data_IF_892838768222
#
_entry.id   IF_892838768222
#
_cell.length_a   1.000
_cell.length_b   1.000
_cell.length_c   1.000
_cell.angle_alpha   90.00
_cell.angle_beta   90.00
_cell.angle_gamma   90.00
#
_symmetry.space_group_name_H-M   'P 1'
#
loop_
_entity.id
_entity.type
_entity.pdbx_description
1 polymer ?
#
# COMPACT_ATOMS: atom_id res chain seq x y z
N UNK A 1 37.56 -52.58 42.95
CA UNK A 1 36.25 -52.49 42.45
C UNK A 1 35.35 -51.25 42.61
N UNK A 2 36.30 -50.51 40.87
CA UNK A 2 35.54 -49.17 40.45
C UNK A 2 34.72 -49.36 40.20
N UNK A 3 33.45 -49.46 39.67
CA UNK A 3 32.63 -48.97 38.86
C UNK A 3 32.89 -47.60 38.24
N UNK A 4 33.25 -47.15 36.55
CA UNK A 4 33.32 -46.14 36.30
C UNK A 4 31.88 -45.97 35.80
N UNK A 5 31.31 -45.38 35.91
CA UNK A 5 30.24 -45.03 35.78
C UNK A 5 30.28 -44.02 34.31
N UNK A 6 30.63 -44.46 33.05
CA UNK A 6 30.65 -43.71 32.06
C UNK A 6 28.98 -43.23 32.12
N UNK A 7 28.93 -41.95 32.37
CA UNK A 7 27.58 -41.40 31.71
C UNK A 7 27.73 -40.49 30.24
N UNK A 8 27.48 -41.70 30.00
CA UNK A 8 27.40 -40.99 27.79
C UNK A 8 26.27 -40.51 28.16
N UNK A 9 26.34 -38.92 28.23
CA UNK A 9 25.44 -37.54 28.28
C UNK A 9 25.71 -37.94 26.35
N UNK A 10 24.55 -38.40 26.22
CA UNK A 10 24.25 -37.95 24.57
C UNK A 10 23.33 -36.81 24.66
N UNK A 11 23.83 -36.19 24.19
CA UNK A 11 23.38 -34.56 23.55
C UNK A 11 22.63 -34.97 22.45
N UNK A 12 21.22 -34.96 22.95
CA UNK A 12 20.28 -34.95 21.84
C UNK A 12 20.65 -33.02 21.40
N UNK A 13 21.07 -33.08 20.09
CA UNK A 13 21.08 -31.90 19.36
C UNK A 13 20.29 -31.89 18.70
N UNK A 14 19.20 -31.34 19.03
CA UNK A 14 17.69 -31.24 18.33
C UNK A 14 18.30 -29.64 17.76
N UNK A 15 18.45 -30.06 16.00
CA UNK A 15 18.26 -28.64 15.47
C UNK A 15 16.67 -28.37 15.69
N UNK A 16 17.01 -27.05 15.93
CA UNK A 16 15.91 -26.01 15.81
C UNK A 16 15.84 -25.64 14.81
N UNK A 17 15.13 -26.07 13.90
CA UNK A 17 14.79 -25.93 12.60
C UNK A 17 13.72 -24.48 12.66
N UNK A 18 14.37 -23.41 12.24
CA UNK A 18 13.82 -22.30 12.42
C UNK A 18 12.53 -22.04 11.56
N UNK A 19 11.15 -22.39 11.45
CA UNK A 19 9.83 -22.76 10.95
C UNK A 19 9.83 -20.82 11.25
N UNK A 20 10.24 -20.24 11.65
CA UNK A 20 9.67 -18.91 12.06
C UNK A 20 9.64 -18.02 10.79
N UNK A 21 10.69 -18.79 9.49
CA UNK A 21 10.78 -17.73 8.86
C UNK A 21 10.11 -17.74 7.26
N UNK A 22 8.95 -18.78 7.68
CA UNK A 22 7.90 -18.94 6.12
C UNK A 22 6.70 -18.51 6.79
N UNK A 23 6.01 -17.72 7.53
CA UNK A 23 4.92 -17.26 7.68
C UNK A 23 4.97 -15.74 7.51
N UNK A 24 5.98 -15.26 7.22
CA UNK A 24 6.18 -13.61 7.15
C UNK A 24 6.62 -13.38 5.68
N UNK A 25 6.64 -14.70 4.69
CA UNK A 25 6.42 -14.47 2.96
C UNK A 25 5.04 -14.89 2.23
N UNK A 26 4.28 -15.63 3.39
CA UNK A 26 3.58 -15.91 2.73
C UNK A 26 2.32 -14.94 2.61
N UNK A 27 2.54 -14.05 3.92
CA UNK A 27 1.81 -12.73 4.41
C UNK A 27 2.08 -11.69 3.11
N UNK A 28 3.29 -11.59 3.13
CA UNK A 28 3.88 -10.71 2.34
C UNK A 28 3.52 -10.60 0.15
N UNK A 29 3.55 -12.08 0.28
CA UNK A 29 3.61 -12.60 -0.94
C UNK A 29 1.78 -12.27 -1.63
N UNK A 30 0.74 -12.74 -0.27
CA UNK A 30 -0.82 -12.55 -0.35
C UNK A 30 -1.15 -10.76 -0.52
N UNK A 31 -0.29 -9.91 0.36
CA UNK A 31 -0.07 -8.75 0.13
C UNK A 31 -0.08 -8.20 -1.04
N UNK A 32 0.94 -8.72 -2.02
CA UNK A 32 1.20 -8.52 -3.46
C UNK A 32 0.98 -8.56 -4.69
N UNK A 33 -0.30 -10.06 -4.39
CA UNK A 33 -1.16 -10.72 -5.35
C UNK A 33 -3.06 -10.37 -5.07
N UNK A 34 -3.10 -9.15 -4.63
CA UNK A 34 -4.15 -8.22 -4.16
C UNK A 34 -4.48 -7.92 -5.23
N UNK A 35 -5.77 -7.98 -5.96
CA UNK A 35 -6.30 -7.66 -7.79
C UNK A 35 -6.06 -5.98 -7.58
N UNK A 36 -5.74 -5.24 -8.23
CA UNK A 36 -5.39 -4.06 -8.25
C UNK A 36 -6.00 -3.62 -9.37
N UNK A 37 -7.42 -2.42 -8.77
CA UNK A 37 -8.44 -2.36 -9.27
C UNK A 37 -7.93 -0.43 -9.83
N UNK A 38 -9.00 -0.04 -11.12
CA UNK A 38 -8.25 1.84 -11.36
C UNK A 38 -9.68 2.35 -10.83
N UNK A 39 -9.21 3.80 -10.36
CA UNK A 39 -10.39 4.09 -9.90
C UNK A 39 -10.23 5.74 -10.58
N UNK A 40 -10.94 6.10 -11.26
CA UNK A 40 -11.17 7.80 -11.11
C UNK A 40 -11.96 8.60 -9.93
N UNK A 41 -10.89 9.33 -9.00
CA UNK A 41 -11.55 10.44 -8.13
C UNK A 41 -11.63 11.25 -8.63
N UNK A 42 -12.59 12.10 -8.38
CA UNK A 42 -12.94 13.57 -8.26
C UNK A 42 -12.82 14.38 -7.18
N UNK A 43 -12.20 15.60 -7.11
CA UNK A 43 -11.77 16.12 -6.09
C UNK A 43 -12.06 17.36 -6.49
N UNK A 44 -12.61 18.50 -5.13
CA UNK A 44 -12.69 19.97 -5.31
C UNK A 44 -11.91 20.61 -4.02
N UNK A 45 -10.96 21.68 -4.68
CA UNK A 45 -10.29 22.10 -3.70
C UNK A 45 -10.62 23.75 -3.74
N UNK A 46 -10.09 24.37 -2.46
CA UNK A 46 -10.52 25.87 -2.64
C UNK A 46 -9.12 26.41 -3.51
N UNK A 47 -9.25 27.72 -4.30
CA UNK A 47 -8.72 28.06 -4.70
C UNK A 47 -7.40 28.44 -4.04
N UNK A 48 -6.08 28.12 -4.85
CA UNK A 48 -4.73 28.27 -4.48
C UNK A 48 -4.12 27.14 -3.74
N UNK A 49 -5.13 25.94 -3.06
CA UNK A 49 -4.97 24.79 -2.24
C UNK A 49 -4.11 24.32 -3.22
N UNK A 50 -3.49 24.31 -4.37
CA UNK A 50 -2.77 22.79 -5.05
C UNK A 50 -1.21 23.63 -5.08
N UNK A 51 -1.40 25.06 -5.57
CA UNK A 51 0.02 25.99 -5.95
C UNK A 51 1.29 25.32 -4.14
N UNK A 52 0.66 24.37 -3.45
CA UNK A 52 1.60 23.89 -2.60
C UNK A 52 2.59 22.11 -3.22
N UNK A 53 1.84 21.99 -3.86
CA UNK A 53 2.18 20.62 -4.72
C UNK A 53 3.27 20.67 -5.36
N UNK A 54 4.26 20.59 -4.23
CA UNK A 54 6.13 20.57 -4.91
C UNK A 54 6.37 18.95 -4.76
N UNK A 55 7.35 18.60 -5.16
CA UNK A 55 7.90 17.72 -5.52
C UNK A 55 8.29 16.34 -3.76
N UNK A 56 7.96 17.52 -2.90
CA UNK A 56 8.20 17.00 -1.43
C UNK A 56 6.67 16.72 -1.11
N UNK A 57 6.29 17.63 -1.43
CA UNK A 57 4.53 16.70 -1.40
C UNK A 57 3.96 15.65 -1.64
N UNK A 58 4.25 15.91 -2.99
CA UNK A 58 4.10 14.72 -3.90
C UNK A 58 4.51 13.19 -3.25
N UNK A 59 6.04 13.21 -2.46
CA UNK A 59 6.73 12.20 -2.52
C UNK A 59 6.12 11.46 -1.16
N UNK A 60 5.57 12.78 0.12
CA UNK A 60 4.90 12.48 0.97
C UNK A 60 3.68 11.49 0.91
N UNK A 61 2.83 12.50 -0.45
CA UNK A 61 1.37 11.90 -0.66
C UNK A 61 1.59 10.28 -1.14
N UNK A 62 2.57 9.73 -2.05
CA UNK A 62 2.95 8.80 -2.32
C UNK A 62 3.34 7.41 -1.03
N UNK A 63 4.23 7.87 -0.61
CA UNK A 63 4.66 7.25 0.64
C UNK A 63 3.30 6.99 1.12
N UNK A 64 2.37 7.40 1.74
CA UNK A 64 0.79 7.51 2.44
C UNK A 64 0.19 7.07 1.78
N UNK A 65 0.12 7.10 0.49
CA UNK A 65 -0.74 5.99 -0.57
C UNK A 65 -0.29 4.73 -0.13
N UNK A 66 1.29 4.08 -0.51
CA UNK A 66 1.50 2.91 -0.42
C UNK A 66 1.13 2.23 0.84
N UNK A 67 0.94 2.71 2.03
CA UNK A 67 0.88 2.45 3.23
C UNK A 67 -0.47 1.85 3.29
N UNK A 68 -1.79 1.98 1.75
CA UNK A 68 -2.65 1.20 1.74
C UNK A 68 -3.11 0.46 0.54
N UNK A 69 -1.75 0.25 0.35
CA UNK A 69 -1.39 -0.23 -1.24
C UNK A 69 -2.06 0.30 -2.28
N UNK A 70 -2.07 1.94 -2.75
CA UNK A 70 -2.46 2.70 -3.42
C UNK A 70 -1.33 3.41 -4.22
N UNK A 71 -2.15 3.71 -5.47
CA UNK A 71 -1.15 4.53 -6.49
C UNK A 71 -1.76 5.39 -7.20
N UNK A 72 -0.93 6.59 -7.16
CA UNK A 72 -1.22 7.70 -7.45
C UNK A 72 -0.70 7.50 -8.96
N UNK A 73 -1.54 7.86 -10.23
CA UNK A 73 -1.10 7.45 -11.79
C UNK A 73 -0.75 8.61 -12.26
N UNK A 74 -1.76 9.49 -11.77
CA UNK A 74 -1.86 10.95 -12.58
C UNK A 74 -2.86 11.63 -12.02
N UNK A 75 -2.76 12.80 -12.82
CA UNK A 75 -4.20 13.67 -12.49
C UNK A 75 -3.94 15.12 -13.62
N UNK A 76 -5.59 14.93 -13.52
CA UNK A 76 -6.11 15.90 -14.48
C UNK A 76 -6.50 17.24 -13.83
N UNK A 77 -6.71 18.62 -13.70
CA UNK A 77 -7.44 19.94 -13.49
C UNK A 77 -7.61 20.51 -14.26
N UNK A 78 -8.59 21.48 -13.91
CA UNK A 78 -9.36 22.38 -14.78
C UNK A 78 -8.27 23.64 -14.62
N UNK A 79 -8.60 24.82 -15.51
CA UNK A 79 -7.74 25.73 -15.36
C UNK A 79 -7.05 26.83 -14.24
N UNK A 80 -8.20 26.91 -13.46
CA UNK A 80 -8.03 27.40 -11.92
C UNK A 80 -7.92 26.07 -10.93
N UNK A 81 -7.89 24.85 -11.44
CA UNK A 81 -6.95 23.94 -10.08
C UNK A 81 -7.71 23.72 -9.16
N UNK A 82 -9.17 24.14 -9.29
CA UNK A 82 -10.49 24.01 -8.08
C UNK A 82 -11.12 22.67 -7.97
N UNK A 83 -10.60 22.15 -9.75
CA UNK A 83 -11.03 20.44 -9.65
C UNK A 83 -10.70 19.75 -10.24
N UNK A 84 -10.01 18.49 -9.81
CA UNK A 84 -9.05 17.37 -10.30
C UNK A 84 -9.91 16.43 -10.51
N UNK A 85 -9.36 15.55 -11.22
CA UNK A 85 -9.77 14.05 -11.69
C UNK A 85 -8.57 13.01 -12.18
N UNK A 86 -8.74 12.10 -10.30
CA UNK A 86 -7.12 11.62 -10.47
C UNK A 86 -7.65 10.46 -10.84
N UNK A 87 -6.31 9.48 -11.47
CA UNK A 87 -6.32 8.00 -12.02
C UNK A 87 -5.34 7.34 -10.59
N UNK A 88 -6.25 5.90 -9.60
CA UNK A 88 -5.18 5.75 -8.80
C UNK A 88 -5.45 4.29 -8.98
N UNK A 89 -4.74 3.53 -8.60
CA UNK A 89 -4.56 2.33 -8.52
C UNK A 89 -4.97 1.46 -7.47
N UNK A 90 -5.73 0.75 -7.24
CA UNK A 90 -5.82 0.26 -5.36
C UNK A 90 -6.57 -0.99 -4.83
N UNK A 91 -6.37 -1.99 -4.17
CA UNK A 91 -6.91 -3.32 -3.95
C UNK A 91 -8.71 -2.91 -3.93
N UNK A 92 -9.25 -1.86 -3.14
CA UNK A 92 -10.61 -1.40 -3.10
C UNK A 92 -10.77 0.41 -2.78
N UNK A 93 -12.34 0.75 -2.94
CA UNK A 93 -12.90 1.65 -2.78
C UNK A 93 -12.68 2.37 -1.59
N UNK A 94 -12.49 1.69 -0.39
CA UNK A 94 -12.12 2.15 0.97
C UNK A 94 -10.30 1.92 1.32
N UNK A 95 -9.81 1.39 0.79
CA UNK A 95 -8.38 1.83 0.52
C UNK A 95 -7.93 3.19 0.12
N UNK A 96 -8.57 3.41 -1.62
CA UNK A 96 -8.58 5.07 -1.87
C UNK A 96 -8.91 5.96 -0.73
N UNK A 97 -10.17 6.18 0.03
CA UNK A 97 -10.54 6.52 0.97
C UNK A 97 -9.89 6.91 2.03
N UNK A 98 -9.24 5.77 2.76
CA UNK A 98 -8.15 5.92 4.42
C UNK A 98 -6.88 6.39 3.44
N UNK A 99 -6.33 6.35 2.30
CA UNK A 99 -5.60 6.87 1.86
C UNK A 99 -5.79 8.55 1.77
N UNK A 100 -6.79 8.99 1.18
CA UNK A 100 -7.30 10.40 0.87
C UNK A 100 -7.10 10.96 1.98
N UNK A 101 -7.73 10.45 3.24
CA UNK A 101 -7.77 10.58 4.70
C UNK A 101 -6.54 11.44 5.19
N UNK A 102 -5.77 9.77 5.28
CA UNK A 102 -4.21 10.08 5.74
C UNK A 102 -3.44 11.20 5.04
N UNK A 103 -3.83 11.44 4.19
CA UNK A 103 -3.24 13.16 3.25
C UNK A 103 -3.93 13.93 3.61
N UNK A 104 -5.14 13.87 4.13
CA UNK A 104 -5.78 15.31 4.44
C UNK A 104 -6.76 15.77 2.89
N UNK A 105 -6.40 14.73 1.98
CA UNK A 105 -7.25 15.17 0.45
C UNK A 105 -8.54 15.09 0.53
N UNK A 106 -9.24 15.85 -0.16
CA UNK A 106 -10.71 16.11 -0.26
C UNK A 106 -11.29 14.76 -1.21
N UNK A 107 -12.13 14.23 -1.37
CA UNK A 107 -12.40 12.83 -2.41
C UNK A 107 -14.24 13.56 -2.53
N UNK A 108 -14.91 13.77 -3.76
CA UNK A 108 -15.99 13.99 -4.00
C UNK A 108 -16.70 12.73 -4.29
N UNK A 109 -16.13 12.19 -5.43
CA UNK A 109 -16.47 10.77 -5.71
C UNK A 109 -15.44 9.44 -6.26
N UNK A 110 -15.77 8.75 -6.38
CA UNK A 110 -14.80 7.71 -6.71
C UNK A 110 -15.92 6.59 -7.45
N UNK A 111 -14.94 6.34 -8.48
CA UNK A 111 -15.56 5.62 -9.45
C UNK A 111 -14.62 4.96 -10.15
N UNK A 112 -14.64 3.30 -10.17
CA UNK A 112 -14.22 2.34 -10.93
C UNK A 112 -14.00 1.98 -12.24
N UNK A 113 -13.34 2.14 -12.95
CA UNK A 113 -12.83 1.90 -14.39
C UNK A 113 -12.53 0.57 -14.73
N UNK A 114 -12.83 -0.59 -14.54
CA UNK A 114 -12.03 -1.31 -14.66
C UNK A 114 -11.95 -1.67 -16.59
N UNK A 115 -12.77 -1.23 -17.58
CA UNK A 115 -12.52 -1.03 -19.17
C UNK A 115 -11.71 -0.09 -19.54
N UNK A 116 -10.62 -0.70 -20.67
CA UNK A 116 -10.25 0.32 -21.26
C UNK A 116 -10.54 0.49 -22.51
N UNK A 117 -11.03 1.37 -23.04
CA UNK A 117 -11.19 1.57 -24.45
C UNK A 117 -9.78 2.53 -25.24
N UNK A 118 -9.55 2.03 -26.18
CA UNK A 118 -8.58 2.30 -27.03
C UNK A 118 -9.09 3.19 -28.57
N UNK A 119 -8.53 4.18 -29.45
CA UNK A 119 -9.09 4.50 -30.53
C UNK A 119 -8.65 3.14 -31.69
#
# INVERSE_FOLDING_TARGET
>A
MKLKNILLVLLLSIPVLGVAAQGNRDAQTQATNAASHRYIIKRTFPAGALDGLDNTTKARINANNAKFGVKWVMSYANVDKTTTYCIYEGPSKLAIREAAKANAIPVDSITEVPVTLTP
#
